data_IF_393371802113
#
_entry.id   IF_393371802113
#
_cell.length_a   1.000
_cell.length_b   1.000
_cell.length_c   1.000
_cell.angle_alpha   90.00
_cell.angle_beta   90.00
_cell.angle_gamma   90.00
#
_symmetry.space_group_name_H-M   'P 1'
#
loop_
_entity.id
_entity.type
_entity.pdbx_description
1 polymer ?
#
# COMPACT_ATOMS: atom_id res chain seq x y z
N UNK A 1 -20.58 14.55 -11.28
CA UNK A 1 -20.43 13.41 -11.28
C UNK A 1 -19.29 12.88 -10.20
N UNK A 2 -19.08 13.15 -8.94
CA UNK A 2 -17.76 13.00 -8.49
C UNK A 2 -17.23 11.49 -7.83
N UNK A 3 -16.71 11.09 -9.07
CA UNK A 3 -16.25 9.55 -8.07
C UNK A 3 -15.07 9.79 -7.34
N UNK A 4 -16.09 9.15 -5.93
CA UNK A 4 -15.45 9.23 -4.54
C UNK A 4 -14.32 7.77 -4.82
N UNK A 5 -13.07 8.42 -5.09
CA UNK A 5 -11.83 7.01 -5.12
C UNK A 5 -11.34 7.08 -3.58
N UNK A 6 -12.16 5.57 -3.74
CA UNK A 6 -11.61 5.35 -2.13
C UNK A 6 -10.21 4.37 -2.08
N UNK A 7 -9.38 4.68 -1.97
CA UNK A 7 -8.04 3.55 -1.81
C UNK A 7 -8.08 2.87 -0.11
N UNK A 8 -8.08 1.63 0.15
CA UNK A 8 -7.57 0.98 1.25
C UNK A 8 -6.30 0.54 0.91
N UNK A 9 -5.47 1.04 1.74
CA UNK A 9 -4.44 0.88 2.16
C UNK A 9 -4.27 -0.47 3.49
N UNK A 10 -3.79 -1.82 3.17
CA UNK A 10 -4.00 -2.60 4.49
C UNK A 10 -2.49 -3.18 5.05
N UNK A 11 -2.27 -2.78 6.36
CA UNK A 11 -0.91 -3.23 6.58
C UNK A 11 -1.47 -4.10 8.28
N UNK A 12 -0.32 -5.16 8.11
CA UNK A 12 -0.13 -6.40 9.32
C UNK A 12 1.28 -5.77 10.29
N UNK A 13 0.74 -5.46 11.41
CA UNK A 13 1.52 -5.09 12.70
C UNK A 13 1.31 -5.84 13.27
N UNK A 14 3.25 -7.04 13.16
CA UNK A 14 3.11 -8.00 14.09
C UNK A 14 3.61 -6.91 16.00
N UNK A 15 2.91 -6.97 17.02
CA UNK A 15 3.18 -7.07 18.06
C UNK A 15 2.96 -5.81 18.84
N UNK A 16 2.41 -5.28 19.09
CA UNK A 16 1.82 -4.07 20.85
C UNK A 16 2.45 -3.44 20.71
N UNK A 17 1.75 -2.14 20.86
CA UNK A 17 1.35 -0.87 21.73
C UNK A 17 1.12 0.18 20.62
N UNK A 18 -0.17 1.11 20.65
CA UNK A 18 -1.33 1.99 19.72
C UNK A 18 -0.84 2.07 18.50
N UNK A 19 -2.49 2.22 18.56
CA UNK A 19 -3.24 2.77 16.85
C UNK A 19 -3.10 1.67 15.88
N UNK A 20 -3.29 0.71 15.97
CA UNK A 20 -3.66 0.10 14.85
C UNK A 20 -4.66 -1.34 14.91
N UNK A 21 -6.22 -0.67 14.87
CA UNK A 21 -7.42 -1.43 14.91
C UNK A 21 -7.73 -1.98 14.02
N UNK A 22 -7.65 -3.24 13.17
CA UNK A 22 -8.69 -3.22 11.71
C UNK A 22 -8.49 -4.90 12.10
N UNK A 23 -8.50 -6.03 12.66
CA UNK A 23 -9.88 -6.24 13.06
C UNK A 23 -10.14 -6.75 10.92
N UNK A 24 -10.13 -8.05 10.94
CA UNK A 24 -10.05 -9.21 9.72
C UNK A 24 -11.23 -9.31 8.96
N UNK A 25 -12.37 -8.99 10.06
CA UNK A 25 -13.96 -10.24 9.46
C UNK A 25 -14.51 -9.03 8.72
N UNK A 26 -14.81 -7.51 9.47
CA UNK A 26 -15.86 -6.36 9.08
C UNK A 26 -15.52 -5.95 7.56
N UNK A 27 -14.28 -6.27 7.14
CA UNK A 27 -13.39 -5.16 6.36
C UNK A 27 -13.89 -5.94 4.71
N UNK A 28 -14.37 -6.94 4.48
CA UNK A 28 -14.52 -7.76 3.22
C UNK A 28 -16.17 -6.81 2.80
N UNK A 29 -16.59 -6.70 4.14
CA UNK A 29 -18.34 -6.52 3.66
C UNK A 29 -17.96 -5.12 2.75
N UNK A 30 -17.26 -4.34 3.33
CA UNK A 30 -16.97 -2.60 3.24
C UNK A 30 -15.79 -2.79 1.62
N UNK A 31 -15.24 -3.25 1.37
CA UNK A 31 -14.59 -3.05 0.57
C UNK A 31 -15.25 -3.45 -0.81
N UNK A 32 -16.38 -4.00 -0.76
CA UNK A 32 -17.42 -4.06 -2.18
C UNK A 32 -17.84 -2.28 -2.41
N UNK A 33 -17.15 -1.93 -3.17
CA UNK A 33 -17.03 -0.78 -3.45
C UNK A 33 -15.47 0.38 -3.90
N UNK A 34 -14.73 -0.42 -3.20
CA UNK A 34 -13.17 -0.13 -3.75
C UNK A 34 -12.63 -0.51 -4.74
N UNK A 35 -12.43 0.40 -5.63
CA UNK A 35 -12.08 0.21 -6.88
C UNK A 35 -10.55 -0.24 -7.17
N UNK A 36 -9.69 -0.44 -6.05
CA UNK A 36 -8.36 -0.89 -6.25
C UNK A 36 -7.52 -0.94 -4.60
N UNK A 37 -6.77 -1.88 -4.35
CA UNK A 37 -6.08 -2.30 -3.12
C UNK A 37 -4.63 -1.80 -3.08
N UNK A 38 -4.30 -1.15 -2.30
CA UNK A 38 -2.65 -1.15 -2.49
C UNK A 38 -2.25 -1.60 -1.16
N UNK A 39 -1.04 -2.54 -1.44
CA UNK A 39 0.08 -3.13 -0.36
C UNK A 39 1.32 -3.19 -0.47
N UNK A 40 1.67 -1.83 -0.27
CA UNK A 40 3.12 -1.66 0.16
C UNK A 40 4.01 -2.42 1.05
N UNK A 41 4.06 -3.74 0.50
CA UNK A 41 5.01 -4.80 1.38
C UNK A 41 4.46 -5.26 2.76
N UNK A 42 5.13 -6.22 3.55
CA UNK A 42 4.53 -6.72 4.55
C UNK A 42 3.17 -7.66 4.89
N UNK A 43 3.10 -8.72 3.01
CA UNK A 43 1.96 -8.72 3.37
C UNK A 43 1.78 -9.85 4.58
N UNK A 44 2.31 -11.41 4.57
CA UNK A 44 2.58 -12.39 5.56
C UNK A 44 1.91 -13.54 4.60
N UNK A 45 1.77 -13.67 3.38
CA UNK A 45 1.69 -14.65 2.68
C UNK A 45 0.90 -14.32 1.50
N UNK A 46 1.21 -15.57 0.73
CA UNK A 46 0.27 -15.76 -1.09
C UNK A 46 -1.34 -15.41 -0.30
N UNK A 47 -1.56 -16.44 0.40
CA UNK A 47 -3.28 -16.59 0.64
C UNK A 47 -4.01 -15.13 1.12
N UNK A 48 -3.23 -13.88 1.24
CA UNK A 48 -3.87 -12.76 1.57
C UNK A 48 -3.80 -11.60 0.07
N UNK A 49 -2.79 -12.01 -0.69
CA UNK A 49 -3.12 -11.29 -1.78
C UNK A 49 -4.15 -12.28 -2.61
N UNK A 50 -4.59 -13.37 -2.92
CA UNK A 50 -5.60 -14.13 -2.88
C UNK A 50 -6.65 -14.04 -2.70
N UNK A 51 -6.95 -13.72 -1.05
CA UNK A 51 -8.27 -13.10 -0.57
C UNK A 51 -8.51 -11.68 -1.06
N UNK A 52 -7.56 -10.83 -1.17
CA UNK A 52 -7.88 -9.69 -1.55
C UNK A 52 -8.61 -9.17 -3.51
N UNK A 53 -7.14 -9.89 -4.02
CA UNK A 53 -7.63 -10.09 -5.26
C UNK A 53 -9.39 -11.11 -5.59
N UNK A 54 -9.69 -11.57 -4.72
CA UNK A 54 -11.10 -12.09 -4.75
C UNK A 54 -11.87 -10.59 -5.07
N UNK A 55 -11.71 -9.79 -3.63
CA UNK A 55 -12.42 -8.53 -3.79
C UNK A 55 -12.36 -7.21 -4.70
N UNK A 56 -10.97 -7.37 -5.03
CA UNK A 56 -10.73 -5.94 -6.08
C UNK A 56 -9.76 -6.30 -6.66
N UNK A 57 -9.03 -5.51 -8.30
CA UNK A 57 -7.81 -5.63 -7.96
C UNK A 57 -7.12 -5.07 -7.35
N UNK A 58 -5.81 -5.76 -6.61
CA UNK A 58 -5.06 -6.09 -6.09
C UNK A 58 -3.46 -5.40 -6.07
N UNK A 59 -2.76 -4.38 -5.80
CA UNK A 59 -1.28 -3.79 -6.48
C UNK A 59 -0.29 -4.16 -4.95
N UNK A 60 0.50 -4.99 -5.18
CA UNK A 60 1.45 -5.28 -4.28
C UNK A 60 2.96 -5.12 -4.38
N UNK A 61 3.69 -4.35 -3.62
CA UNK A 61 5.72 -4.32 -3.35
C UNK A 61 5.72 -5.12 -2.26
N UNK A 62 6.63 -6.55 -2.35
CA UNK A 62 7.60 -6.36 -1.18
C UNK A 62 8.05 -5.97 0.14
N UNK A 63 7.87 -6.16 0.78
CA UNK A 63 7.80 -5.95 2.19
C UNK A 63 9.14 -6.40 2.72
N UNK A 64 10.08 -5.88 3.91
CA UNK A 64 10.64 -6.53 4.43
C UNK A 64 11.20 -7.92 4.77
N UNK A 65 9.94 -8.37 5.58
CA UNK A 65 9.12 -9.46 6.31
C UNK A 65 8.96 -10.51 4.76
N UNK A 66 8.75 -10.09 3.70
CA UNK A 66 8.55 -11.39 2.75
C UNK A 66 9.36 -11.98 1.74
N UNK A 67 10.24 -12.79 3.08
CA UNK A 67 11.02 -13.42 2.54
C UNK A 67 11.05 -14.68 2.11
N UNK A 68 9.74 -15.46 2.33
CA UNK A 68 9.48 -16.19 1.53
C UNK A 68 9.81 -16.49 0.69
N UNK A 69 9.54 -18.15 -0.41
CA UNK A 69 9.81 -17.95 -1.71
C UNK A 69 8.78 -17.39 -3.08
N UNK A 70 7.39 -17.36 -2.21
CA UNK A 70 6.78 -16.41 -3.18
C UNK A 70 6.92 -14.88 -2.80
N UNK A 71 7.29 -13.95 -1.34
CA UNK A 71 7.46 -13.20 -1.21
C UNK A 71 8.62 -12.16 -1.75
N UNK A 72 9.39 -13.06 -2.17
CA UNK A 72 10.60 -12.83 -3.36
C UNK A 72 10.24 -12.71 -5.07
N UNK A 73 9.12 -13.16 -5.18
CA UNK A 73 8.56 -12.91 -6.56
C UNK A 73 7.63 -11.21 -6.32
N UNK A 74 7.80 -11.06 -5.25
CA UNK A 74 6.77 -9.78 -5.36
C UNK A 74 7.37 -8.55 -6.29
N UNK A 75 7.20 -7.87 -6.67
CA UNK A 75 8.35 -6.27 -7.34
C UNK A 75 8.29 -5.73 -5.46
N UNK A 76 9.93 -4.86 -5.54
CA UNK A 76 10.42 -4.05 -4.90
C UNK A 76 9.54 -2.74 -4.88
N UNK A 77 9.15 -2.27 -6.09
CA UNK A 77 8.45 -1.16 -6.22
C UNK A 77 7.19 -1.11 -7.23
N UNK A 78 6.35 -0.28 -7.63
CA UNK A 78 5.42 -0.16 -8.48
C UNK A 78 4.86 1.23 -9.02
N UNK A 79 4.54 1.51 -10.27
CA UNK A 79 4.42 2.50 -11.00
C UNK A 79 2.76 1.89 -11.60
N UNK A 80 1.70 2.63 -11.41
CA UNK A 80 0.45 2.57 -11.47
C UNK A 80 -0.18 4.36 -11.90
N UNK A 81 -0.69 4.22 -12.41
CA UNK A 81 -1.63 5.41 -13.26
C UNK A 81 -3.01 4.88 -12.92
N UNK A 82 -3.97 5.80 -11.82
CA UNK A 82 -5.53 5.80 -11.82
C UNK A 82 -6.29 7.18 -11.72
N UNK A 83 -7.29 6.98 -12.70
CA UNK A 83 -7.84 8.10 -13.03
C UNK A 83 -6.82 9.46 -13.00
N UNK A 84 -6.04 9.20 -14.31
CA UNK A 84 -4.83 10.44 -14.70
C UNK A 84 -4.19 10.77 -13.03
N UNK A 85 -4.32 9.94 -11.92
CA UNK A 85 -3.07 10.50 -10.87
C UNK A 85 -1.98 9.54 -10.83
N UNK A 86 -1.09 9.68 -11.18
CA UNK A 86 0.38 9.08 -11.35
C UNK A 86 0.79 8.54 -9.54
N UNK A 87 1.09 6.88 -9.57
CA UNK A 87 1.26 6.67 -8.06
C UNK A 87 2.48 5.70 -8.31
N UNK A 88 3.21 6.08 -7.60
CA UNK A 88 4.33 5.02 -7.30
C UNK A 88 4.38 4.55 -6.09
N UNK A 89 4.64 3.32 -5.65
CA UNK A 89 4.80 2.60 -4.35
C UNK A 89 5.98 2.13 -4.18
N UNK A 90 6.39 1.85 -2.84
CA UNK A 90 7.90 1.21 -2.35
C UNK A 90 7.48 0.65 -0.62
N UNK A 91 8.14 -0.41 -0.53
CA UNK A 91 8.08 -0.02 1.18
C UNK A 91 8.79 0.36 1.87
N UNK A 92 10.03 1.07 1.49
CA UNK A 92 10.53 1.80 2.74
C UNK A 92 11.22 2.71 1.80
N UNK A 93 11.04 4.40 2.73
CA UNK A 93 11.23 5.73 2.41
C UNK A 93 12.68 5.63 1.49
N UNK A 94 12.99 4.89 2.10
CA UNK A 94 14.82 5.15 1.58
C UNK A 94 14.70 4.30 0.54
N UNK A 95 14.29 3.87 -0.39
CA UNK A 95 14.17 3.10 -1.68
C UNK A 95 13.35 3.80 -2.78
N UNK A 96 12.66 5.37 -2.51
CA UNK A 96 12.41 5.83 -3.27
C UNK A 96 13.48 6.82 -4.08
N UNK A 97 13.59 6.99 -5.13
CA UNK A 97 14.57 7.88 -6.30
C UNK A 97 14.47 9.44 -5.83
N UNK A 98 15.76 9.67 -5.20
CA UNK A 98 15.47 10.87 -5.23
C UNK A 98 15.38 12.53 -6.10
N UNK A 99 15.40 11.77 -7.52
CA UNK A 99 14.62 12.23 -8.79
C UNK A 99 13.54 12.09 -9.50
N UNK A 100 12.91 11.50 -8.47
CA UNK A 100 11.18 11.10 -8.75
C UNK A 100 10.55 12.41 -9.01
N UNK A 101 10.02 12.09 -10.30
CA UNK A 101 9.46 13.13 -10.83
C UNK A 101 8.09 12.99 -11.85
N UNK A 102 7.29 13.66 -11.88
CA UNK A 102 6.43 13.04 -13.16
C UNK A 102 5.41 12.36 -12.39
N UNK A 103 5.21 11.82 -10.89
CA UNK A 103 4.26 11.31 -10.02
C UNK A 103 3.53 12.19 -8.71
N UNK A 104 2.22 11.74 -8.95
CA UNK A 104 1.57 13.04 -8.21
C UNK A 104 1.52 12.23 -6.65
N UNK A 105 1.63 10.91 -6.42
CA UNK A 105 1.40 10.14 -5.03
C UNK A 105 2.72 9.32 -4.96
N UNK A 106 3.31 9.17 -3.71
CA UNK A 106 4.38 8.03 -3.39
C UNK A 106 3.66 7.84 -2.01
N UNK A 107 3.50 6.65 -2.00
CA UNK A 107 2.76 5.68 -0.83
C UNK A 107 3.92 4.71 -0.56
N UNK A 108 4.59 4.77 1.16
CA UNK A 108 5.55 3.84 1.50
C UNK A 108 5.17 3.55 3.13
N UNK A 109 6.08 2.45 3.35
CA UNK A 109 5.77 2.24 4.84
C UNK A 109 6.70 2.23 5.77
N UNK A 110 6.55 1.11 6.52
CA UNK A 110 8.29 0.92 7.32
C UNK A 110 8.10 1.36 8.92
N UNK A 111 8.08 2.68 8.69
CA UNK A 111 8.08 3.28 9.66
C UNK A 111 7.30 3.53 11.12
N UNK A 112 6.25 2.61 11.22
CA UNK A 112 5.23 2.23 11.77
C UNK A 112 4.26 3.81 12.39
N UNK A 113 4.51 4.85 11.75
CA UNK A 113 4.53 6.47 11.46
C UNK A 113 3.59 6.65 10.40
N UNK A 114 2.58 7.32 10.67
CA UNK A 114 1.73 8.11 10.01
C UNK A 114 2.06 9.31 9.75
N UNK A 115 2.07 9.35 8.46
CA UNK A 115 2.84 11.22 7.83
C UNK A 115 1.79 11.36 6.24
N UNK A 116 2.09 12.30 6.16
CA UNK A 116 1.77 12.93 5.01
C UNK A 116 1.90 14.18 4.82
N UNK A 117 2.78 14.17 3.53
CA UNK A 117 3.71 15.54 3.80
C UNK A 117 3.78 15.82 2.08
N UNK A 118 3.60 17.07 1.63
CA UNK A 118 3.61 17.23 0.12
C UNK A 118 5.11 18.06 0.42
N UNK A 119 5.78 17.77 -0.77
CA UNK A 119 7.37 18.31 -1.10
C UNK A 119 6.75 18.02 -2.87
N UNK A 120 7.28 19.96 -2.81
CA UNK A 120 7.27 20.24 -4.50
C UNK A 120 5.55 20.40 -4.74
N UNK A 121 5.29 19.02 -5.69
CA UNK A 121 3.70 18.85 -6.18
C UNK A 121 3.83 17.52 -5.75
N UNK A 122 4.32 16.54 -5.29
CA UNK A 122 4.11 15.50 -4.79
C UNK A 122 3.63 15.05 -3.42
N UNK A 123 2.85 14.11 -2.95
CA UNK A 123 2.27 13.87 -2.37
C UNK A 123 2.95 12.54 -1.73
N UNK A 124 3.42 12.32 -0.27
CA UNK A 124 4.14 11.51 0.16
C UNK A 124 3.01 11.04 1.31
N UNK A 125 2.87 9.62 1.26
CA UNK A 125 2.10 8.91 2.26
C UNK A 125 2.91 7.77 2.69
N UNK A 126 2.81 8.07 4.07
CA UNK A 126 3.31 6.40 4.84
C UNK A 126 2.38 6.48 5.69
N UNK A 127 2.28 4.75 5.61
CA UNK A 127 0.65 4.14 6.38
C UNK A 127 1.36 3.53 6.81
N UNK A 128 1.06 3.29 8.28
CA UNK A 128 2.01 2.50 9.08
C UNK A 128 2.52 0.81 8.65
N UNK A 129 3.36 0.63 8.52
CA UNK A 129 4.02 -0.98 8.83
C UNK A 129 5.11 -1.06 9.16
#
# INVERSE_FOLDING_TARGET
>A
MWALMVFLMISFVFNRKLVAFIIIEIIIEKLQGCHYIIHAGDVGGKEIIDKLEGITKTFVVRGNNDKDQWGLTLPEYKEIEMDEVLIYFVHNKADIPKDLKEVDLVIYGHSHKFSNEKIDNIVYLNYMI
#
